data_IF_068030105325
#
_entry.id   IF_068030105325
#
_cell.length_a   1.000
_cell.length_b   1.000
_cell.length_c   1.000
_cell.angle_alpha   90.00
_cell.angle_beta   90.00
_cell.angle_gamma   90.00
#
_symmetry.space_group_name_H-M   'P 1'
#
loop_
_entity.id
_entity.type
_entity.pdbx_description
1 polymer ?
#
# COMPACT_ATOMS: atom_id res chain seq x y z
N UNK A 1 17.91 -22.44 -7.14
CA UNK A 1 16.75 -22.11 -7.17
C UNK A 1 15.73 -23.19 -6.24
N UNK A 2 15.24 -22.41 -5.07
CA UNK A 2 14.48 -22.94 -4.13
C UNK A 2 13.07 -23.58 -4.94
N UNK A 3 13.51 -25.33 -4.47
CA UNK A 3 11.82 -26.02 -4.63
C UNK A 3 11.66 -26.45 -3.79
N UNK A 4 10.60 -26.12 -3.15
CA UNK A 4 9.75 -26.31 -2.01
C UNK A 4 8.96 -27.49 -2.59
N UNK A 5 9.16 -28.85 -1.52
CA UNK A 5 7.77 -29.99 -1.66
C UNK A 5 6.45 -29.69 -1.40
N UNK A 6 5.58 -30.15 -2.42
CA UNK A 6 4.51 -29.39 -2.18
C UNK A 6 3.51 -30.79 -2.56
N UNK A 7 2.00 -31.07 -1.81
CA UNK A 7 1.14 -32.33 -2.13
C UNK A 7 0.86 -31.63 -3.37
N UNK A 8 0.37 -30.48 -3.57
CA UNK A 8 -0.62 -29.98 -4.48
C UNK A 8 0.23 -30.19 -6.03
N UNK A 9 -0.72 -30.36 -6.70
CA UNK A 9 -0.37 -29.79 -8.16
C UNK A 9 0.46 -29.05 -8.35
N UNK A 10 1.22 -28.41 -9.42
CA UNK A 10 2.07 -27.07 -9.43
C UNK A 10 1.39 -26.35 -10.35
N UNK A 11 0.35 -26.76 -11.31
CA UNK A 11 -0.45 -26.27 -12.50
C UNK A 11 -1.92 -25.93 -11.31
N UNK A 12 -2.27 -26.19 -10.48
CA UNK A 12 -3.80 -26.14 -9.41
C UNK A 12 -2.96 -24.49 -8.66
N UNK A 13 -1.44 -24.99 -8.30
CA UNK A 13 -0.88 -23.25 -7.59
C UNK A 13 -0.88 -22.23 -9.01
N UNK A 14 0.09 -22.46 -9.54
CA UNK A 14 -0.32 -21.49 -10.37
C UNK A 14 -1.31 -20.79 -10.99
N UNK A 15 -2.29 -21.71 -11.69
CA UNK A 15 -4.14 -21.20 -11.73
C UNK A 15 -4.46 -20.53 -10.79
N UNK A 16 -4.35 -20.71 -9.33
CA UNK A 16 -4.79 -20.10 -8.52
C UNK A 16 -4.25 -18.99 -8.10
N UNK A 17 -3.00 -18.03 -8.63
CA UNK A 17 -2.57 -17.01 -8.91
C UNK A 17 -2.75 -16.45 -10.20
N UNK A 18 -3.81 -16.60 -10.76
CA UNK A 18 -4.08 -15.94 -12.24
C UNK A 18 -5.93 -15.03 -11.29
N UNK A 19 -6.20 -14.35 -12.83
CA UNK A 19 -7.13 -13.65 -12.62
C UNK A 19 -8.78 -14.70 -13.23
N UNK A 20 -9.61 -14.67 -13.15
CA UNK A 20 -10.52 -16.11 -13.98
C UNK A 20 -10.81 -15.31 -15.21
N UNK A 21 -10.52 -16.31 -16.51
CA UNK A 21 -11.07 -16.05 -17.38
C UNK A 21 -12.67 -15.55 -17.70
N UNK A 22 -12.92 -15.04 -18.86
CA UNK A 22 -14.50 -14.17 -18.98
C UNK A 22 -15.35 -14.07 -18.16
N UNK A 23 -14.18 -13.85 -16.84
CA UNK A 23 -15.02 -13.13 -15.55
C UNK A 23 -15.19 -11.19 -15.63
N UNK A 24 -16.13 -10.92 -14.43
CA UNK A 24 -16.12 -9.57 -15.48
C UNK A 24 -14.78 -8.54 -14.16
N UNK A 25 -14.77 -9.09 -13.48
CA UNK A 25 -13.49 -8.41 -12.37
C UNK A 25 -12.22 -8.64 -12.84
N UNK A 26 -11.46 -7.64 -13.51
CA UNK A 26 -10.55 -8.04 -14.06
C UNK A 26 -8.90 -8.15 -13.13
N UNK A 27 -9.33 -7.58 -11.87
CA UNK A 27 -8.30 -7.42 -11.25
C UNK A 27 -8.44 -8.47 -9.63
N UNK A 28 -9.46 -9.74 -9.91
CA UNK A 28 -9.71 -10.61 -9.31
C UNK A 28 -9.94 -11.95 -9.27
N UNK A 29 -9.15 -12.73 -8.39
CA UNK A 29 -9.37 -14.33 -8.85
C UNK A 29 -9.32 -15.37 -8.11
N UNK A 30 -9.68 -16.13 -8.07
CA UNK A 30 -9.09 -17.74 -6.69
C UNK A 30 -8.99 -16.41 -5.37
N UNK A 31 -9.94 -15.82 -5.12
CA UNK A 31 -9.32 -15.17 -3.36
C UNK A 31 -8.41 -14.05 -3.36
N UNK A 32 -7.72 -13.69 -5.02
CA UNK A 32 -6.64 -12.80 -4.84
C UNK A 32 -6.95 -11.60 -5.13
N UNK A 33 -6.74 -10.60 -4.76
CA UNK A 33 -6.87 -9.64 -5.74
C UNK A 33 -5.58 -9.34 -6.47
N UNK A 34 -5.59 -8.03 -7.52
CA UNK A 34 -4.59 -8.02 -8.66
C UNK A 34 -4.27 -6.37 -8.85
N UNK A 35 -3.18 -5.58 -8.59
CA UNK A 35 -3.08 -4.18 -8.33
C UNK A 35 -1.59 -4.32 -9.13
N UNK A 36 -1.69 -2.57 -8.61
CA UNK A 36 0.28 -2.22 -8.81
C UNK A 36 -0.08 -1.08 -8.05
N UNK A 37 1.25 -0.97 -7.37
CA UNK A 37 1.85 -0.48 -6.05
C UNK A 37 2.79 0.55 -6.55
N UNK A 38 2.82 1.58 -6.74
CA UNK A 38 3.17 2.61 -7.63
C UNK A 38 3.31 1.94 -9.04
N UNK A 39 4.79 1.94 -9.28
CA UNK A 39 5.64 0.71 -10.21
C UNK A 39 5.60 -0.73 -10.22
N UNK A 40 5.49 -1.26 -9.02
CA UNK A 40 5.37 -2.91 -8.89
C UNK A 40 4.15 -3.52 -9.18
N UNK A 41 3.96 -4.26 -9.96
CA UNK A 41 3.06 -5.06 -10.17
C UNK A 41 2.70 -6.53 -8.34
N UNK A 42 1.39 -6.11 -7.98
CA UNK A 42 1.44 -6.93 -6.90
C UNK A 42 0.11 -7.77 -6.84
N UNK A 43 -0.26 -8.59 -6.22
CA UNK A 43 -1.30 -9.77 -5.81
C UNK A 43 -1.49 -9.69 -4.47
N UNK A 44 -2.76 -9.64 -3.84
CA UNK A 44 -2.80 -9.58 -2.60
C UNK A 44 -3.92 -9.82 -2.17
N UNK A 45 -4.34 -9.83 -0.82
CA UNK A 45 -5.39 -10.20 -0.02
C UNK A 45 -5.50 -9.41 1.26
N UNK A 46 -6.61 -8.41 1.71
CA UNK A 46 -6.49 -8.35 3.03
C UNK A 46 -8.23 -8.69 4.28
N UNK A 47 -7.78 -8.90 5.32
CA UNK A 47 -8.73 -9.08 6.17
C UNK A 47 -8.89 -8.63 7.21
N UNK A 48 -10.05 -8.42 7.70
CA UNK A 48 -10.85 -7.34 8.95
C UNK A 48 -12.08 -7.88 10.10
N UNK A 49 -11.70 -8.47 10.94
CA UNK A 49 -12.58 -8.60 12.02
C UNK A 49 -12.03 -7.91 13.29
N UNK A 50 -12.67 -6.79 13.49
CA UNK A 50 -12.46 -6.13 14.91
C UNK A 50 -11.38 -5.73 14.74
N UNK A 51 -10.98 -6.02 15.65
CA UNK A 51 -9.16 -5.65 16.15
C UNK A 51 -7.91 -6.36 15.04
N UNK A 52 -8.33 -7.47 14.89
CA UNK A 52 -7.59 -8.48 13.89
C UNK A 52 -7.78 -8.33 12.53
N UNK A 53 -6.45 -8.19 11.96
CA UNK A 53 -6.46 -7.03 10.17
C UNK A 53 -5.49 -7.76 10.18
N UNK A 54 -5.40 -8.14 9.03
CA UNK A 54 -4.50 -8.99 7.68
C UNK A 54 -4.44 -8.24 6.76
N UNK A 55 -2.70 -8.30 6.14
CA UNK A 55 -2.11 -8.01 4.81
C UNK A 55 -1.24 -8.67 4.32
N UNK A 56 -1.75 -9.59 2.98
CA UNK A 56 -0.19 -10.09 2.82
C UNK A 56 -0.42 -9.76 0.86
N UNK A 57 0.94 -9.07 0.71
CA UNK A 57 1.17 -8.81 -0.61
C UNK A 57 2.43 -9.39 -0.95
N UNK A 58 2.47 -10.07 -2.39
CA UNK A 58 3.56 -10.47 -2.85
C UNK A 58 3.49 -9.84 -4.07
N UNK A 59 5.13 -9.76 -4.70
CA UNK A 59 5.73 -9.28 -5.52
C UNK A 59 6.73 -9.95 -6.58
N UNK A 60 5.68 -10.89 -7.48
CA UNK A 60 6.21 -11.99 -8.09
C UNK A 60 7.49 -11.89 -8.75
N UNK A 61 7.48 -10.03 -9.57
CA UNK A 61 8.60 -10.36 -10.22
C UNK A 61 10.31 -9.67 -9.32
N UNK A 62 9.84 -9.30 -8.29
CA UNK A 62 11.22 -9.21 -7.46
C UNK A 62 11.24 -10.51 -6.15
N UNK A 63 10.72 -11.40 -6.66
CA UNK A 63 10.13 -12.88 -5.11
C UNK A 63 10.35 -12.27 -4.10
N UNK A 64 9.47 -11.47 -3.93
CA UNK A 64 9.38 -11.13 -2.12
C UNK A 64 7.93 -11.06 -1.78
N UNK A 65 7.55 -11.42 -0.86
CA UNK A 65 6.24 -11.71 -0.32
C UNK A 65 6.35 -10.93 1.49
N UNK A 66 5.46 -10.04 1.26
CA UNK A 66 5.08 -9.15 2.82
C UNK A 66 3.68 -9.73 3.14
N UNK A 67 3.75 -9.59 4.98
CA UNK A 67 2.88 -9.93 5.74
C UNK A 67 2.78 -8.78 7.07
N UNK A 68 1.48 -8.51 6.89
CA UNK A 68 1.09 -7.44 8.41
C UNK A 68 0.12 -8.21 8.85
N UNK A 69 0.09 -8.02 10.63
CA UNK A 69 -0.84 -8.72 11.22
C UNK A 69 -1.13 -7.47 12.22
N UNK A 70 -2.39 -7.43 12.87
CA UNK A 70 -2.56 -6.55 13.75
C UNK A 70 -4.03 -6.91 14.68
N UNK A 71 -3.77 -6.89 16.14
CA UNK A 71 -4.28 -7.28 17.02
C UNK A 71 -5.14 -6.06 17.44
N UNK A 72 -4.89 -4.97 17.06
CA UNK A 72 -5.79 -3.51 17.00
C UNK A 72 -6.21 -2.91 16.21
N UNK A 73 -7.54 -2.51 16.31
CA UNK A 73 -8.28 -1.84 15.23
C UNK A 73 -7.81 -0.24 14.99
N UNK A 74 -6.73 -0.04 15.65
CA UNK A 74 -6.42 1.69 15.22
C UNK A 74 -4.91 1.78 14.24
N UNK A 75 -4.47 0.08 13.52
CA UNK A 75 -3.59 0.20 12.77
C UNK A 75 -4.35 -0.20 11.67
N UNK A 76 -3.62 0.01 10.37
CA UNK A 76 -3.92 -0.78 9.33
C UNK A 76 -2.82 -1.11 8.57
N UNK A 77 -2.78 -2.22 8.66
CA UNK A 77 -2.08 -3.37 8.51
C UNK A 77 -1.33 -3.39 6.34
N UNK A 78 -2.24 -2.14 5.90
CA UNK A 78 -2.05 -2.36 4.24
C UNK A 78 -1.62 -1.36 3.70
N UNK A 79 -1.69 -0.41 4.67
CA UNK A 79 -0.40 1.18 4.76
C UNK A 79 0.86 0.58 4.96
N UNK A 80 0.91 -0.31 5.95
CA UNK A 80 2.28 -0.23 6.70
C UNK A 80 2.76 -1.62 6.31
N UNK A 81 2.38 -2.67 5.55
CA UNK A 81 3.54 -3.62 4.57
C UNK A 81 2.99 -2.66 3.23
N UNK A 82 2.39 -1.83 2.70
CA UNK A 82 2.82 -1.23 1.56
C UNK A 82 4.27 -0.07 1.97
N UNK A 83 4.45 0.40 3.05
CA UNK A 83 5.33 1.22 3.56
C UNK A 83 6.64 0.26 3.84
N UNK A 84 6.47 -0.79 3.94
CA UNK A 84 7.71 -1.80 3.73
C UNK A 84 8.31 -2.03 2.83
N UNK A 85 7.73 -2.42 1.42
CA UNK A 85 7.69 -2.36 0.33
C UNK A 85 8.73 -1.25 -0.32
N UNK A 86 8.23 0.27 0.21
CA UNK A 86 8.93 1.82 -0.32
C UNK A 86 10.05 1.20 0.28
N UNK A 87 10.32 0.84 2.09
CA UNK A 87 11.92 0.79 2.52
C UNK A 87 13.04 -0.52 1.57
N UNK A 88 12.64 -1.60 1.40
CA UNK A 88 12.97 -2.85 0.81
C UNK A 88 13.54 -2.37 -0.22
N UNK A 89 12.77 -1.72 -1.28
CA UNK A 89 12.97 -1.54 -2.77
C UNK A 89 12.90 0.05 -2.91
N UNK A 90 13.96 0.46 -1.94
CA UNK A 90 14.17 1.84 -1.94
C UNK A 90 13.60 3.20 -2.74
N UNK A 91 12.07 2.88 -2.80
CA UNK A 91 11.03 3.69 -3.70
C UNK A 91 11.01 5.13 -3.39
N UNK A 92 10.82 5.99 -4.14
CA UNK A 92 10.43 7.47 -4.08
C UNK A 92 9.64 7.48 -2.99
N UNK A 93 9.95 8.43 -2.08
CA UNK A 93 8.32 9.23 -0.81
C UNK A 93 7.63 10.24 -2.47
N UNK A 94 6.60 9.56 -2.64
CA UNK A 94 5.32 10.33 -3.24
C UNK A 94 4.51 11.25 -2.05
N UNK A 95 5.14 11.32 -1.01
CA UNK A 95 4.46 12.19 -0.06
C UNK A 95 4.96 13.85 -0.82
N UNK A 96 3.45 14.20 -0.99
CA UNK A 96 3.74 16.01 -1.10
C UNK A 96 3.76 16.26 0.07
N UNK A 97 5.17 16.87 0.82
CA UNK A 97 5.42 17.89 2.05
C UNK A 97 4.11 18.84 1.93
N UNK A 98 2.82 18.84 3.38
CA UNK A 98 2.05 19.54 3.33
C UNK A 98 2.94 21.00 3.74
N UNK A 99 2.82 22.18 2.49
CA UNK A 99 3.39 23.38 2.76
C UNK A 99 2.94 23.69 4.01
N UNK A 100 3.81 23.55 4.91
CA UNK A 100 3.67 24.54 6.51
C UNK A 100 3.43 26.08 6.45
N UNK A 101 4.72 26.45 5.68
CA UNK A 101 4.61 27.75 5.52
C UNK A 101 4.03 28.63 4.21
N UNK A 102 3.54 29.92 4.35
CA UNK A 102 2.78 30.25 3.04
C UNK A 102 4.17 30.58 2.29
N UNK A 103 3.96 30.65 0.84
CA UNK A 103 4.63 30.45 -0.23
C UNK A 103 5.36 32.58 -0.31
N UNK A 104 4.86 32.83 0.01
CA UNK A 104 5.04 34.17 0.29
C UNK A 104 4.08 34.62 1.77
N UNK A 105 4.75 35.93 2.62
CA UNK A 105 4.13 36.64 3.15
C UNK A 105 4.13 38.12 3.04
N UNK A 106 3.02 38.63 3.80
CA UNK A 106 3.00 40.35 3.06
C UNK A 106 3.74 40.82 3.50
N UNK A 107 3.84 42.00 3.27
CA UNK A 107 4.31 43.36 4.16
C UNK A 107 3.37 43.49 5.14
N UNK A 108 4.99 43.50 6.65
CA UNK A 108 4.79 43.56 7.79
C UNK A 108 3.28 45.11 8.06
N UNK A 109 2.14 45.07 8.78
CA UNK A 109 1.44 46.05 8.97
C UNK A 109 1.85 46.54 10.00
N UNK A 110 2.47 47.78 10.66
CA UNK A 110 2.89 48.09 11.91
C UNK A 110 1.16 48.84 12.37
N UNK A 111 1.36 48.20 13.95
CA UNK A 111 0.38 48.51 14.94
C UNK A 111 -0.67 49.76 14.99
N UNK A 112 -0.21 50.49 14.65
CA UNK A 112 -0.69 51.75 14.50
C UNK A 112 -1.97 51.60 13.61
N UNK A 113 -1.40 50.83 11.75
CA UNK A 113 -2.18 50.62 10.79
C UNK A 113 -3.24 49.28 11.36
N UNK A 114 -2.79 48.75 11.92
CA UNK A 114 -3.89 47.39 12.30
C UNK A 114 -4.88 48.04 13.34
N UNK A 115 -4.70 48.85 14.62
CA UNK A 115 -5.30 49.34 15.70
C UNK A 115 -6.21 50.75 14.67
N UNK A 116 -5.89 51.23 13.36
CA UNK A 116 -6.63 52.10 13.20
C UNK A 116 -6.43 53.83 13.93
N UNK A 117 -5.34 53.74 14.41
CA UNK A 117 -4.77 55.12 15.09
C UNK A 117 -4.44 55.46 14.10
N UNK A 118 -4.86 56.50 13.31
CA UNK A 118 -4.20 57.01 12.70
C UNK A 118 -4.11 58.76 13.27
#
# INVERSE_FOLDING_TARGET
>A
MWSGETKFKKNIIAESQETIKDFQFKNYGYGLEFGKYKDLENLFHEGATGAWKATLIRFPKEAVSMITLTNTGKSIPSSKTRQMADVLFNLPSTETFLVTEPSAIGNYIGENNLLGTY
#
